data_IF_064606329398
#
_entry.id   IF_064606329398
#
_cell.length_a   1.000
_cell.length_b   1.000
_cell.length_c   1.000
_cell.angle_alpha   90.00
_cell.angle_beta   90.00
_cell.angle_gamma   90.00
#
_symmetry.space_group_name_H-M   'P 1'
#
loop_
_entity.id
_entity.type
_entity.pdbx_description
1 polymer ?
#
# COMPACT_ATOMS: atom_id res chain seq x y z
N UNK A 1 6.29 -17.44 -0.81
CA UNK A 1 4.83 -18.43 -1.08
C UNK A 1 4.30 -18.83 -2.28
N UNK A 2 4.17 -20.17 -2.38
CA UNK A 2 3.98 -20.58 -3.85
C UNK A 2 2.62 -19.04 -4.09
N UNK A 3 3.51 -18.57 -4.92
CA UNK A 3 2.77 -17.54 -5.85
C UNK A 3 1.78 -18.01 -6.76
N UNK A 4 0.04 -18.56 -7.10
CA UNK A 4 -0.31 -18.55 -7.71
C UNK A 4 -0.92 -17.19 -9.18
N UNK A 5 -0.94 -15.78 -8.08
CA UNK A 5 -1.03 -15.00 -8.85
C UNK A 5 -0.48 -14.13 -8.47
N UNK A 6 -0.34 -13.52 -9.42
CA UNK A 6 0.47 -12.27 -8.91
C UNK A 6 -0.27 -11.04 -8.69
N UNK A 7 -0.32 -10.11 -7.62
CA UNK A 7 -1.33 -9.14 -7.41
C UNK A 7 -1.62 -7.86 -8.29
N UNK A 8 -2.30 -7.24 -9.04
CA UNK A 8 -2.00 -6.24 -10.19
C UNK A 8 -2.86 -5.15 -9.13
N UNK A 9 -1.69 -3.80 -9.25
CA UNK A 9 -2.16 -2.69 -9.14
C UNK A 9 -2.71 -1.85 -10.01
N UNK A 10 -3.45 -0.69 -9.65
CA UNK A 10 -3.69 0.72 -10.64
C UNK A 10 -2.58 0.84 -11.06
N UNK A 11 -2.29 1.82 -12.25
CA UNK A 11 -1.15 1.90 -12.44
C UNK A 11 -0.62 3.14 -11.36
N UNK A 12 -1.51 4.16 -11.77
CA UNK A 12 -1.40 5.12 -10.88
C UNK A 12 -1.02 4.94 -9.37
N UNK A 13 -1.27 3.71 -8.44
CA UNK A 13 -0.67 3.16 -7.55
C UNK A 13 1.28 2.70 -8.08
N UNK A 14 1.34 1.82 -9.00
CA UNK A 14 2.39 1.33 -9.46
C UNK A 14 3.71 2.60 -9.79
N UNK A 15 2.93 3.81 -10.21
CA UNK A 15 3.69 5.23 -10.90
C UNK A 15 4.10 5.58 -9.17
N UNK A 16 2.69 5.78 -8.49
CA UNK A 16 3.47 6.32 -7.20
C UNK A 16 4.60 5.76 -6.13
N UNK A 17 4.62 4.55 -6.08
CA UNK A 17 5.51 3.70 -5.91
C UNK A 17 6.58 3.95 -6.35
N UNK A 18 7.15 4.11 -7.62
CA UNK A 18 8.06 4.01 -8.30
C UNK A 18 8.44 5.11 -8.61
N UNK A 19 8.05 6.38 -8.52
CA UNK A 19 8.25 7.45 -9.09
C UNK A 19 9.63 8.04 -8.09
N UNK A 20 9.81 7.81 -6.99
CA UNK A 20 10.97 7.87 -5.93
C UNK A 20 12.03 8.11 -6.43
N UNK A 21 12.45 6.99 -6.82
CA UNK A 21 13.34 6.02 -7.28
C UNK A 21 14.08 6.85 -9.21
N UNK A 22 12.93 7.11 -9.64
CA UNK A 22 13.22 8.18 -10.93
C UNK A 22 14.60 9.32 -11.01
N UNK A 23 15.26 9.09 -11.30
CA UNK A 23 16.17 9.88 -11.37
C UNK A 23 16.71 10.78 -12.73
N UNK A 24 16.35 10.36 -13.66
CA UNK A 24 16.44 10.94 -14.82
C UNK A 24 15.14 10.92 -15.91
N UNK A 25 15.00 11.76 -16.89
CA UNK A 25 13.84 11.00 -17.57
C UNK A 25 14.71 11.19 -18.91
N UNK A 26 14.27 10.69 -20.54
CA UNK A 26 14.98 10.85 -21.78
C UNK A 26 14.32 12.14 -22.05
N UNK A 27 14.81 13.36 -23.46
CA UNK A 27 14.29 14.31 -23.33
C UNK A 27 13.20 13.70 -24.31
N UNK A 28 12.64 12.61 -24.76
CA UNK A 28 11.63 12.36 -25.91
C UNK A 28 11.01 11.63 -25.61
N UNK A 29 11.16 11.08 -24.25
CA UNK A 29 9.76 10.25 -23.45
C UNK A 29 8.68 11.36 -22.91
N UNK A 30 7.36 11.40 -23.03
CA UNK A 30 6.32 12.36 -22.75
C UNK A 30 6.58 12.04 -21.14
N UNK A 31 5.70 13.27 -20.11
CA UNK A 31 5.65 13.39 -18.69
C UNK A 31 4.55 12.05 -18.60
N UNK A 32 4.79 11.50 -17.53
CA UNK A 32 3.68 10.07 -17.06
C UNK A 32 2.56 11.30 -16.49
N UNK A 33 1.05 10.93 -16.85
CA UNK A 33 -0.20 11.84 -16.40
C UNK A 33 -0.62 11.37 -15.38
N UNK A 34 -0.34 10.15 -14.66
CA UNK A 34 -0.96 9.27 -13.62
C UNK A 34 -0.93 10.01 -12.46
N UNK A 35 -2.10 10.55 -11.80
CA UNK A 35 -2.12 10.69 -10.08
C UNK A 35 -0.69 10.15 -9.45
N UNK A 36 0.17 11.52 -8.50
CA UNK A 36 0.89 10.77 -7.35
C UNK A 36 0.25 11.18 -6.62
N UNK A 37 0.01 10.11 -5.55
CA UNK A 37 -0.62 9.63 -4.72
C UNK A 37 0.36 10.07 -3.24
N UNK A 38 0.19 10.82 -2.48
CA UNK A 38 1.12 10.14 -1.33
C UNK A 38 1.35 9.20 -0.80
N UNK A 39 2.89 8.98 -0.37
CA UNK A 39 3.01 7.75 0.63
C UNK A 39 2.86 7.71 1.82
N UNK A 40 2.84 6.07 1.97
CA UNK A 40 2.31 5.63 3.23
C UNK A 40 3.65 5.12 3.96
N UNK A 41 4.55 5.73 4.91
CA UNK A 41 5.12 5.42 5.58
C UNK A 41 4.85 4.46 7.38
N UNK A 42 5.03 2.95 7.25
CA UNK A 42 4.43 1.96 7.94
C UNK A 42 5.70 2.32 9.46
N UNK A 43 5.73 2.32 10.13
CA UNK A 43 6.90 3.36 11.47
C UNK A 43 6.88 1.97 12.61
N UNK A 44 6.11 1.17 12.09
CA UNK A 44 6.38 -0.59 13.01
C UNK A 44 6.51 -1.72 12.17
N UNK A 45 7.67 -1.80 10.78
CA UNK A 45 7.39 -2.74 10.08
C UNK A 45 7.89 -4.22 10.59
N UNK A 46 7.09 -5.57 10.34
CA UNK A 46 7.21 -6.65 11.05
C UNK A 46 8.94 -6.93 10.37
N UNK A 47 8.98 -7.89 11.34
CA UNK A 47 10.67 -8.23 11.31
C UNK A 47 10.56 -9.59 10.96
N UNK A 48 10.93 -10.28 9.85
CA UNK A 48 11.60 -11.79 9.41
C UNK A 48 12.53 -12.30 9.92
N UNK A 49 12.18 -13.37 10.64
CA UNK A 49 13.05 -14.35 11.70
C UNK A 49 14.06 -15.31 10.96
N UNK A 50 13.99 -15.00 10.08
CA UNK A 50 15.43 -15.58 9.30
C UNK A 50 15.03 -15.05 7.62
N UNK A 51 16.56 -14.86 7.06
CA UNK A 51 16.27 -14.40 5.48
C UNK A 51 15.96 -13.04 5.14
N UNK A 52 16.29 -12.78 4.37
CA UNK A 52 15.80 -11.31 3.46
C UNK A 52 14.60 -11.13 2.70
N UNK A 53 13.59 -10.02 3.70
CA UNK A 53 12.13 -10.18 3.57
C UNK A 53 12.19 -9.38 1.95
N UNK A 54 11.15 -9.58 1.29
CA UNK A 54 10.82 -9.35 -0.26
C UNK A 54 9.75 -10.05 -0.72
N UNK A 55 8.81 -9.27 -1.52
CA UNK A 55 7.14 -9.88 -2.02
C UNK A 55 7.27 -11.28 -2.58
N UNK A 56 8.31 -11.37 -3.09
CA UNK A 56 8.29 -13.44 -3.60
C UNK A 56 8.95 -14.26 -2.35
N UNK A 57 9.17 -14.08 -1.00
CA UNK A 57 9.76 -14.62 0.22
C UNK A 57 8.57 -15.28 0.98
N UNK A 58 8.81 -16.54 1.15
CA UNK A 58 8.29 -17.55 2.61
C UNK A 58 9.11 -17.17 3.76
N UNK A 59 9.07 -16.02 4.25
CA UNK A 59 9.33 -15.82 5.84
C UNK A 59 8.12 -15.80 6.98
N UNK A 60 7.87 -16.93 7.88
CA UNK A 60 7.27 -16.57 8.99
C UNK A 60 7.55 -15.02 9.19
N UNK A 61 6.86 -14.38 9.07
CA UNK A 61 6.38 -13.28 9.87
C UNK A 61 6.69 -13.08 11.30
N UNK A 62 7.40 -12.88 12.48
CA UNK A 62 7.24 -12.61 14.04
C UNK A 62 5.76 -12.52 14.54
N UNK A 63 4.94 -11.50 13.73
CA UNK A 63 3.86 -10.86 14.42
C UNK A 63 2.68 -10.84 13.09
N UNK A 64 2.33 -11.44 12.39
CA UNK A 64 0.84 -11.02 11.29
C UNK A 64 0.37 -10.73 11.38
N UNK A 65 -1.15 -11.66 12.59
CA UNK A 65 -2.54 -11.40 12.62
C UNK A 65 -2.55 -10.64 13.58
N UNK A 66 -3.70 -9.82 13.45
CA UNK A 66 -4.08 -8.80 14.63
C UNK A 66 -3.07 -7.79 15.73
N UNK A 67 -1.98 -7.57 14.74
CA UNK A 67 -0.84 -6.53 15.28
C UNK A 67 -1.39 -5.25 14.91
N UNK A 68 -0.94 -4.26 15.69
CA UNK A 68 -1.65 -2.94 14.88
C UNK A 68 -0.41 -2.41 14.52
N UNK A 69 -0.67 -1.74 12.74
CA UNK A 69 0.22 -1.00 12.54
C UNK A 69 0.16 0.80 12.92
N UNK A 70 1.14 1.17 12.81
CA UNK A 70 1.07 2.44 13.41
C UNK A 70 1.83 3.44 11.72
N UNK A 71 0.98 4.22 10.95
CA UNK A 71 2.01 4.66 9.82
C UNK A 71 1.50 6.27 9.83
N UNK A 72 2.36 6.96 9.34
CA UNK A 72 2.25 8.32 8.77
C UNK A 72 2.19 8.28 7.08
N UNK A 73 1.76 9.35 6.77
CA UNK A 73 1.56 9.95 5.25
C UNK A 73 1.99 11.00 4.83
N UNK A 74 2.62 10.89 3.08
CA UNK A 74 2.78 12.27 3.19
C UNK A 74 1.96 13.02 3.52
N UNK A 75 1.96 14.95 3.03
CA UNK A 75 1.04 15.77 3.35
C UNK A 75 0.14 15.88 1.70
N UNK A 76 -0.39 16.27 1.48
CA UNK A 76 -1.00 16.68 0.24
C UNK A 76 -0.20 18.15 -0.76
N UNK A 77 0.05 18.36 -1.86
CA UNK A 77 0.21 18.75 -2.87
C UNK A 77 1.81 19.03 -2.22
N UNK A 78 2.82 18.23 -2.10
CA UNK A 78 4.02 17.97 -1.23
C UNK A 78 4.55 18.15 -3.18
N UNK A 79 5.94 19.31 -3.65
CA UNK A 79 6.59 18.20 -4.43
C UNK A 79 7.20 17.11 -4.16
N UNK A 80 7.14 16.17 -5.24
CA UNK A 80 8.04 15.01 -5.35
C UNK A 80 8.64 14.59 -7.30
N UNK A 81 9.29 13.95 -7.01
CA UNK A 81 10.11 13.32 -7.98
C UNK A 81 11.77 14.79 -8.10
N UNK A 82 12.55 14.04 -9.04
CA UNK A 82 13.83 14.23 -9.23
C UNK A 82 14.04 15.57 -9.72
N UNK A 83 13.04 15.89 -10.31
CA UNK A 83 12.71 17.09 -11.58
C UNK A 83 11.96 18.07 -10.67
N UNK A 84 11.11 17.98 -9.67
CA UNK A 84 9.89 18.23 -8.87
C UNK A 84 8.20 18.61 -9.51
N UNK A 85 8.26 17.93 -10.72
CA UNK A 85 7.29 18.18 -11.66
C UNK A 85 6.28 17.88 -11.26
N UNK A 86 6.32 17.27 -10.50
CA UNK A 86 4.64 16.01 -9.71
C UNK A 86 4.57 16.70 -8.17
N UNK A 87 3.56 16.51 -8.04
CA UNK A 87 2.63 16.97 -6.23
C UNK A 87 1.66 15.88 -6.29
N UNK A 88 1.99 15.89 -4.71
CA UNK A 88 1.24 14.56 -4.14
C UNK A 88 -0.19 15.01 -4.42
N UNK A 89 -1.42 13.99 -4.76
CA UNK A 89 -2.75 14.62 -4.98
C UNK A 89 -3.58 13.74 -4.71
N UNK A 90 -4.85 14.00 -3.99
CA UNK A 90 -5.99 12.78 -3.81
C UNK A 90 -7.37 13.60 -4.24
N UNK A 91 -8.16 13.01 -4.98
CA UNK A 91 -9.76 13.36 -4.64
C UNK A 91 -10.77 12.50 -3.79
N UNK A 92 -9.51 11.72 -2.46
CA UNK A 92 -10.81 10.94 -1.88
C UNK A 92 -10.97 12.15 -0.57
N UNK A 93 -12.42 11.48 0.01
CA UNK A 93 -12.95 12.31 1.42
C UNK A 93 -11.63 11.97 2.47
N UNK A 94 -12.41 12.14 3.49
CA UNK A 94 -11.82 11.64 4.94
C UNK A 94 -11.54 10.59 5.20
N UNK A 95 -9.92 10.34 5.75
CA UNK A 95 -9.31 8.84 5.49
C UNK A 95 -9.98 7.98 6.43
N UNK A 96 -10.31 7.01 6.63
CA UNK A 96 -11.35 5.91 7.02
C UNK A 96 -10.71 4.44 7.02
N UNK A 97 -9.82 3.70 6.09
CA UNK A 97 -9.84 2.40 6.40
C UNK A 97 -8.20 2.63 6.07
N UNK A 98 -7.38 1.47 6.36
CA UNK A 98 -6.34 0.92 5.98
C UNK A 98 -6.75 -0.26 4.81
N UNK A 99 -6.48 -0.10 3.33
CA UNK A 99 -7.11 -1.39 2.40
C UNK A 99 -5.29 -2.09 2.46
N UNK A 100 -5.92 -3.62 2.79
CA UNK A 100 -4.64 -4.45 2.39
C UNK A 100 -5.12 -5.29 0.90
N UNK A 101 -4.13 -5.23 0.01
CA UNK A 101 -4.43 -5.67 -1.19
C UNK A 101 -3.17 -6.78 -1.71
N UNK A 102 -4.30 -7.64 -1.54
CA UNK A 102 -3.47 -9.09 -1.66
C UNK A 102 -3.90 -9.94 -2.99
N UNK A 103 -3.51 -11.01 -3.45
CA UNK A 103 -3.91 -11.55 -4.56
C UNK A 103 -5.30 -11.74 -4.86
N UNK A 104 -6.01 -11.94 -4.22
CA UNK A 104 -7.43 -12.33 -4.71
C UNK A 104 -8.58 -11.34 -4.16
N UNK A 105 -8.11 -10.19 -3.06
CA UNK A 105 -9.16 -9.57 -2.56
C UNK A 105 -7.87 -8.43 -1.88
N UNK A 106 -9.52 -7.36 -1.18
CA UNK A 106 -9.04 -6.58 -0.66
C UNK A 106 -10.15 -6.53 0.36
N UNK A 107 -9.02 -6.24 1.85
CA UNK A 107 -9.74 -6.64 3.29
C UNK A 107 -9.44 -5.16 3.31
N UNK A 108 -9.95 -4.36 4.29
CA UNK A 108 -10.28 -3.19 4.89
C UNK A 108 -10.65 -3.35 6.35
N UNK A 109 -9.22 -2.38 6.90
CA UNK A 109 -9.02 -2.03 8.42
C UNK A 109 -9.79 -0.94 8.36
N UNK A 110 -10.63 -0.69 9.61
CA UNK A 110 -10.66 0.87 10.38
C UNK A 110 -9.31 1.75 10.84
N UNK A 111 -9.76 2.58 10.76
CA UNK A 111 -8.40 3.44 11.00
C UNK A 111 -8.86 3.56 12.38
N UNK A 112 -7.74 4.25 13.54
CA UNK A 112 -7.71 4.34 14.40
C UNK A 112 -6.83 5.63 14.83
N UNK A 113 -7.05 6.28 15.50
CA UNK A 113 -6.20 7.45 16.44
C UNK A 113 -5.81 8.31 14.86
N UNK A 114 -6.86 8.68 14.64
CA UNK A 114 -6.52 9.46 13.02
C UNK A 114 -6.45 10.80 13.63
N UNK A 115 -5.04 11.20 13.16
CA UNK A 115 -4.68 12.68 12.94
C UNK A 115 -3.75 13.33 11.82
N UNK A 116 -3.89 14.10 11.24
CA UNK A 116 -3.14 15.16 10.27
C UNK A 116 -2.54 13.90 8.91
N UNK A 117 -1.84 13.77 9.40
CA UNK A 117 -1.28 12.33 8.32
C UNK A 117 -0.58 11.48 9.36
N UNK A 118 -1.26 10.89 10.39
CA UNK A 118 -0.62 9.47 10.72
C UNK A 118 -1.80 9.14 11.07
N UNK A 119 -1.92 7.42 11.26
CA UNK A 119 -3.09 6.55 12.02
C UNK A 119 -2.53 5.02 12.70
N UNK A 120 -3.49 4.30 12.69
CA UNK A 120 -2.93 2.99 13.24
C UNK A 120 -4.35 2.52 12.72
N UNK A 121 -3.85 0.93 12.29
CA UNK A 121 -5.21 0.04 12.25
C UNK A 121 -4.55 -1.18 12.75
N UNK A 122 -5.32 -2.15 12.57
CA UNK A 122 -5.25 -3.72 13.39
C UNK A 122 -5.40 -4.87 11.68
N UNK A 123 -4.26 -5.15 11.40
CA UNK A 123 -4.13 -6.61 10.36
C UNK A 123 -4.98 -7.19 10.53
N UNK A 124 -5.86 -7.40 9.78
CA UNK A 124 -6.99 -8.45 9.34
C UNK A 124 -6.59 -9.78 9.60
N UNK A 125 -6.91 -10.56 10.16
CA UNK A 125 -6.72 -11.80 10.95
C UNK A 125 -7.54 -12.70 9.81
N UNK A 126 -6.63 -13.46 9.06
CA UNK A 126 -6.91 -14.70 7.96
C UNK A 126 -5.98 -15.86 7.88
N UNK A 127 -6.73 -16.83 7.08
CA UNK A 127 -6.50 -17.87 6.83
C UNK A 127 -6.32 -18.17 5.51
N UNK A 128 -5.19 -19.15 4.02
CA UNK A 128 -5.35 -18.78 2.86
C UNK A 128 -6.03 -20.70 2.84
N UNK A 129 -5.59 -21.24 3.28
CA UNK A 129 -6.07 -22.61 3.65
C UNK A 129 -5.83 -23.32 5.16
N UNK A 130 -7.20 -23.85 5.97
CA UNK A 130 -6.24 -24.31 6.77
C UNK A 130 -5.62 -25.89 6.96
N UNK A 131 -4.69 -25.90 7.68
CA UNK A 131 -3.84 -25.36 9.14
C UNK A 131 -3.30 -23.74 8.08
N UNK A 132 -2.66 -23.89 7.40
CA UNK A 132 -1.61 -22.19 6.98
C UNK A 132 -2.40 -21.23 7.40
N UNK A 133 -1.80 -20.49 8.58
CA UNK A 133 -2.03 -19.28 8.59
C UNK A 133 -1.99 -18.33 7.14
N UNK A 134 -2.31 -17.15 6.73
CA UNK A 134 -1.98 -16.27 6.03
C UNK A 134 -1.08 -15.56 6.74
N UNK A 135 0.48 -16.12 5.75
CA UNK A 135 1.26 -15.56 5.76
C UNK A 135 1.18 -14.12 5.40
N UNK A 136 0.61 -13.06 6.78
CA UNK A 136 0.67 -11.57 6.37
C UNK A 136 2.08 -11.55 5.40
N UNK A 137 2.00 -11.81 4.15
CA UNK A 137 3.59 -11.55 3.43
C UNK A 137 3.50 -9.70 3.02
N UNK A 138 4.63 -9.83 2.50
CA UNK A 138 4.37 -8.22 2.12
C UNK A 138 3.69 -7.75 1.15
N UNK A 139 2.96 -6.68 1.65
CA UNK A 139 1.45 -6.62 0.76
C UNK A 139 1.34 -4.96 0.63
N UNK A 140 0.89 -4.84 -0.44
CA UNK A 140 0.53 -3.34 -0.48
C UNK A 140 -0.64 -2.91 -0.11
N UNK A 141 -0.54 -1.69 0.47
CA UNK A 141 -1.93 -0.81 1.53
C UNK A 141 -2.19 0.45 0.93
N UNK A 142 -3.27 0.55 1.04
CA UNK A 142 -4.13 2.32 0.67
C UNK A 142 -4.63 2.71 1.45
N UNK A 143 -4.79 3.65 2.39
CA UNK A 143 -5.54 4.73 2.80
C UNK A 143 -6.53 4.62 1.92
N UNK A 144 -7.93 4.93 2.19
CA UNK A 144 -9.35 4.79 1.68
C UNK A 144 -10.08 5.60 2.46
N UNK A 145 -10.79 5.66 1.42
CA UNK A 145 -12.04 7.11 2.31
C UNK A 145 -13.52 6.43 2.68
N UNK A 146 -13.18 5.16 2.32
CA UNK A 146 -14.55 3.91 1.96
C UNK A 146 -14.36 2.79 1.51
N UNK A 147 -14.80 1.92 1.71
CA UNK A 147 -13.97 -0.25 1.79
C UNK A 147 -15.01 -0.31 0.33
N UNK A 148 -14.63 0.17 -0.54
CA UNK A 148 -15.34 -0.14 -1.80
C UNK A 148 -15.15 -1.63 -2.40
N UNK A 149 -16.45 -1.97 -2.76
CA UNK A 149 -16.19 -3.78 -3.19
C UNK A 149 -15.57 -3.79 -4.23
N UNK A 150 -14.21 -4.61 -4.32
CA UNK A 150 -13.50 -4.49 -5.42
C UNK A 150 -12.75 -6.29 -5.56
N UNK A 151 -11.95 -6.58 -6.71
CA UNK A 151 -11.91 -7.58 -7.58
C UNK A 151 -10.76 -7.54 -8.04
N UNK A 152 -9.86 -8.07 -8.62
CA UNK A 152 -8.55 -7.93 -9.38
C UNK A 152 -9.15 -6.94 -10.63
N UNK A 153 -10.63 -7.51 -10.74
CA UNK A 153 -11.26 -7.59 -12.37
C UNK A 153 -11.11 -5.88 -12.22
N UNK A 154 -12.04 -5.15 -11.07
CA UNK A 154 -12.21 -3.46 -11.11
C UNK A 154 -11.53 -3.02 -9.64
N UNK A 155 -9.94 -3.41 -9.69
CA UNK A 155 -9.07 -3.09 -8.55
C UNK A 155 -9.01 -1.15 -9.00
N UNK A 156 -9.38 -0.56 -9.77
CA UNK A 156 -9.24 0.64 -10.91
C UNK A 156 -9.72 1.62 -9.58
N UNK A 157 -10.94 0.99 -9.22
CA UNK A 157 -12.02 1.93 -8.52
C UNK A 157 -11.46 2.30 -7.48
N UNK A 158 -10.42 1.78 -6.93
CA UNK A 158 -10.03 2.29 -5.71
C UNK A 158 -9.30 3.50 -5.94
N UNK A 159 -9.05 3.80 -7.04
CA UNK A 159 -7.80 5.48 -7.33
C UNK A 159 -9.12 6.38 -7.46
N UNK A 160 -10.11 6.47 -6.79
CA UNK A 160 -11.14 7.91 -6.30
C UNK A 160 -11.05 7.63 -5.20
N UNK A 161 -10.93 6.97 -4.37
CA UNK A 161 -11.33 6.50 -2.99
C UNK A 161 -10.49 6.21 -2.17
N UNK A 162 -8.71 6.57 -2.58
CA UNK A 162 -7.26 6.91 -2.37
C UNK A 162 -6.92 7.89 -1.77
N UNK A 163 -6.52 7.84 0.05
CA UNK A 163 -6.17 8.85 0.20
C UNK A 163 -4.52 9.01 0.00
N UNK A 164 -3.73 7.89 0.31
CA UNK A 164 -2.42 7.46 0.17
C UNK A 164 -1.78 6.16 0.25
N UNK A 165 -0.83 5.84 -0.81
CA UNK A 165 -0.17 4.69 -0.74
C UNK A 165 1.14 4.28 -0.02
N UNK A 166 1.13 3.00 -0.16
CA UNK A 166 2.77 2.07 0.54
C UNK A 166 2.43 1.01 0.36
N UNK A 167 3.59 0.38 1.11
CA UNK A 167 4.37 -0.87 0.95
C UNK A 167 4.02 -1.60 2.48
N UNK A 168 3.30 -2.31 2.93
CA UNK A 168 3.83 -3.80 4.31
C UNK A 168 4.44 -4.24 4.15
N UNK A 169 5.77 -4.73 4.81
CA UNK A 169 6.80 -5.47 4.16
C UNK A 169 7.26 -5.79 5.71
N UNK A 170 8.13 -6.90 6.18
CA UNK A 170 9.17 -7.07 6.91
C UNK A 170 10.46 -6.51 6.20
N UNK A 171 11.08 -6.02 7.36
CA UNK A 171 12.02 -5.11 7.16
C UNK A 171 13.68 -5.99 7.88
#
# INVERSE_FOLDING_TARGET
MPEWFETGLPQSYAWTLLSPYTQSRPPNNPRIEFARFPLVDITNQPYALDGKPGINSNYTLTEGARRTLQFTWEPLHKTVGYDGLYKTQSTAGESKFLAFIDQLNVTYAPLQNVSDCSASAVVPNGTVFPPQPIGVNSAFVAITDSDVFVTPYNISMLVNHTVAIGIYQAS
#
